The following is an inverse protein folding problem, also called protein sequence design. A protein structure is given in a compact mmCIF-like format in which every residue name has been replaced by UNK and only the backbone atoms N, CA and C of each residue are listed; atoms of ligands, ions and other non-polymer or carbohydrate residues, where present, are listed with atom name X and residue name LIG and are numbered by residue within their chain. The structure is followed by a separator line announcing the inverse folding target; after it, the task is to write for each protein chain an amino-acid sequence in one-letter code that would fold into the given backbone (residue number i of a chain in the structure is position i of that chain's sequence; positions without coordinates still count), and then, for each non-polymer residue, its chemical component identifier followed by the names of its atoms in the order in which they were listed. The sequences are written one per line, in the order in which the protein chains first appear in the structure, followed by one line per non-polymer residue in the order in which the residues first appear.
data_IF_555208269529
#
_entry.id   IF_555208269529
#
_cell.length_a   1.000
_cell.length_b   1.000
_cell.length_c   1.000
_cell.angle_alpha   90.00
_cell.angle_beta   90.00
_cell.angle_gamma   90.00
#
_symmetry.space_group_name_H-M   'P 1'
#
loop_
_entity.id
_entity.type
_entity.pdbx_description
1 polymer ?
#
# COMPACT_ATOMS: atom_id res chain seq x y z
N UNK A 1 82.52 -14.11 8.19
CA UNK A 1 82.65 -15.03 8.86
C UNK A 1 81.37 -15.29 9.63
N UNK A 2 80.13 -15.97 9.76
CA UNK A 2 79.88 -17.16 9.44
C UNK A 2 78.84 -17.63 8.68
N UNK A 3 78.46 -18.43 7.98
CA UNK A 3 77.85 -19.12 6.97
C UNK A 3 76.51 -19.89 6.98
N UNK A 4 75.61 -19.78 6.82
CA UNK A 4 74.65 -21.12 6.47
C UNK A 4 73.54 -21.27 7.88
N UNK A 5 72.16 -20.98 6.74
CA UNK A 5 71.61 -22.06 7.14
C UNK A 5 69.90 -21.52 6.62
N UNK A 6 69.74 -21.40 5.24
CA UNK A 6 68.81 -21.85 4.16
C UNK A 6 67.52 -22.32 4.41
N UNK A 7 66.63 -21.76 3.81
CA UNK A 7 64.78 -22.10 3.39
C UNK A 7 64.36 -23.47 3.74
N UNK A 8 63.38 -23.40 4.27
CA UNK A 8 62.02 -23.77 3.96
C UNK A 8 60.99 -23.31 4.21
N UNK A 9 59.99 -22.91 3.36
CA UNK A 9 58.87 -22.83 2.51
C UNK A 9 58.21 -23.98 2.92
N UNK A 10 57.10 -24.53 3.27
CA UNK A 10 56.06 -25.36 2.91
C UNK A 10 54.96 -25.90 4.32
N UNK A 11 53.99 -24.76 4.44
CA UNK A 11 52.75 -25.22 5.46
C UNK A 11 51.62 -24.22 5.06
N UNK A 12 51.05 -24.99 3.50
CA UNK A 12 49.97 -25.67 3.69
C UNK A 12 48.51 -24.81 4.50
N UNK A 13 48.14 -24.42 3.27
CA UNK A 13 46.56 -23.79 3.43
C UNK A 13 45.83 -25.25 3.47
N UNK A 14 45.27 -25.55 4.31
CA UNK A 14 44.36 -26.81 4.63
C UNK A 14 42.60 -25.91 4.44
N UNK A 15 42.31 -25.67 3.58
CA UNK A 15 41.07 -25.08 3.61
C UNK A 15 40.28 -26.30 3.80
N UNK A 16 39.19 -26.24 5.16
CA UNK A 16 38.54 -26.66 5.63
C UNK A 16 36.96 -26.21 5.08
N UNK A 17 36.72 -26.65 3.76
CA UNK A 17 35.87 -26.98 3.15
C UNK A 17 34.67 -28.00 4.35
N UNK A 18 33.90 -27.44 5.46
CA UNK A 18 33.46 -27.58 5.95
C UNK A 18 31.63 -27.51 5.24
N UNK A 19 31.00 -28.42 4.11
CA UNK A 19 29.92 -28.28 3.64
C UNK A 19 29.31 -28.88 5.22
N UNK A 20 28.55 -28.32 6.17
CA UNK A 20 27.98 -27.89 6.95
C UNK A 20 26.44 -27.92 6.34
N UNK A 21 25.61 -28.24 5.12
CA UNK A 21 24.02 -28.02 5.14
C UNK A 21 23.47 -27.51 6.13
N UNK A 22 23.85 -26.45 6.41
CA UNK A 22 22.91 -25.88 7.49
C UNK A 22 21.97 -25.47 6.33
N UNK A 23 20.34 -25.74 6.01
CA UNK A 23 19.40 -24.97 5.84
C UNK A 23 19.19 -24.27 7.41
N UNK A 24 19.89 -23.47 7.40
CA UNK A 24 19.84 -21.85 7.81
C UNK A 24 18.29 -21.74 6.96
N UNK A 25 17.52 -22.35 8.01
CA UNK A 25 15.94 -21.42 7.90
C UNK A 25 16.37 -20.38 8.05
N UNK A 26 15.61 -19.52 6.56
CA UNK A 26 15.73 -17.89 6.69
C UNK A 26 14.69 -17.48 7.96
N UNK A 27 15.41 -16.70 8.68
CA UNK A 27 15.01 -15.83 9.32
C UNK A 27 13.79 -15.70 9.01
N UNK A 28 12.83 -16.15 8.44
CA UNK A 28 11.29 -15.72 8.06
C UNK A 28 10.35 -14.60 8.55
N UNK A 29 10.89 -13.33 8.91
CA UNK A 29 10.06 -12.46 9.65
C UNK A 29 8.64 -12.69 9.38
N UNK A 30 7.59 -12.79 9.96
CA UNK A 30 6.16 -13.08 9.42
C UNK A 30 5.55 -11.17 8.86
N UNK A 31 4.88 -11.51 7.78
CA UNK A 31 3.93 -10.54 7.76
C UNK A 31 3.34 -9.46 9.01
N UNK A 32 3.35 -8.62 8.73
CA UNK A 32 2.64 -7.29 9.64
C UNK A 32 1.22 -6.80 9.15
N UNK A 33 -0.13 -7.53 9.93
CA UNK A 33 -1.28 -6.84 9.03
C UNK A 33 -1.77 -5.83 10.46
N UNK A 34 -2.47 -4.60 9.66
CA UNK A 34 -2.95 -3.84 10.85
C UNK A 34 -4.37 -4.36 10.92
N UNK A 35 -5.23 -3.86 12.31
CA UNK A 35 -6.02 -4.43 12.56
C UNK A 35 -7.14 -3.07 12.50
N UNK A 36 -7.02 -1.77 12.18
CA UNK A 36 -7.75 -0.39 11.11
C UNK A 36 -7.47 -0.49 10.29
N UNK A 37 -8.04 -2.21 9.74
CA UNK A 37 -8.02 -2.19 8.17
C UNK A 37 -9.64 -1.56 7.84
N UNK A 38 -10.12 -0.69 7.93
CA UNK A 38 -11.41 -0.11 7.96
C UNK A 38 -12.21 -0.91 7.90
N UNK A 39 -11.91 -1.84 8.09
CA UNK A 39 -12.94 -3.06 8.09
C UNK A 39 -14.22 -3.36 8.88
N UNK A 40 -14.32 -2.53 10.30
CA UNK A 40 -15.35 -2.53 11.26
C UNK A 40 -16.43 -1.60 10.30
N UNK A 41 -16.25 -0.53 9.27
CA UNK A 41 -17.46 -0.22 8.55
C UNK A 41 -18.21 -1.18 7.57
N UNK A 42 -17.67 -2.15 7.23
CA UNK A 42 -18.61 -3.04 6.72
C UNK A 42 -18.84 -4.35 7.16
N UNK A 43 -18.75 -4.49 8.65
CA UNK A 43 -19.13 -5.59 9.17
C UNK A 43 -19.52 -5.19 10.54
N UNK A 44 -20.85 -5.57 10.52
CA UNK A 44 -21.30 -5.69 12.18
C UNK A 44 -20.53 -5.93 13.36
N UNK A 45 -20.00 -7.04 13.60
CA UNK A 45 -18.88 -7.67 13.69
C UNK A 45 -17.46 -7.34 13.25
N UNK A 46 -16.58 -6.72 13.92
CA UNK A 46 -14.88 -7.23 12.97
C UNK A 46 -14.66 -8.76 13.29
N UNK A 47 -14.30 -8.65 11.53
CA UNK A 47 -13.50 -10.23 11.74
C UNK A 47 -12.23 -9.96 12.37
N UNK A 48 -11.75 -10.90 13.13
CA UNK A 48 -10.18 -11.55 13.33
C UNK A 48 -9.50 -11.36 11.58
N UNK A 49 -8.36 -10.71 12.02
CA UNK A 49 -7.68 -10.50 10.58
C UNK A 49 -6.21 -10.90 11.02
N UNK A 50 -5.60 -12.28 10.87
CA UNK A 50 -4.24 -12.50 11.53
C UNK A 50 -3.33 -13.07 10.58
N UNK A 51 -4.18 -13.45 9.14
CA UNK A 51 -3.57 -14.19 8.20
C UNK A 51 -3.85 -13.34 6.69
N UNK A 52 -3.29 -13.60 5.17
CA UNK A 52 -3.19 -13.34 4.11
C UNK A 52 -4.48 -13.77 3.91
N UNK A 53 -5.11 -15.26 4.27
CA UNK A 53 -6.02 -15.83 3.89
C UNK A 53 -7.62 -15.02 4.46
N UNK A 54 -7.49 -14.11 5.85
CA UNK A 54 -8.24 -13.74 6.07
C UNK A 54 -8.77 -12.35 5.19
N UNK A 55 -8.23 -11.92 4.60
CA UNK A 55 -8.10 -10.65 3.95
C UNK A 55 -8.82 -11.06 2.77
N UNK A 56 -8.26 -12.27 1.80
CA UNK A 56 -8.70 -13.00 0.69
C UNK A 56 -10.30 -13.06 0.83
N UNK A 57 -10.45 -13.54 2.02
CA UNK A 57 -12.01 -13.86 2.68
C UNK A 57 -12.76 -12.62 2.79
N UNK A 58 -12.00 -11.55 2.82
CA UNK A 58 -13.09 -10.46 3.04
C UNK A 58 -14.03 -10.11 1.20
N UNK A 59 -12.99 -10.62 0.41
CA UNK A 59 -13.75 -10.31 -0.83
C UNK A 59 -15.09 -10.83 -1.03
N UNK A 60 -15.44 -11.60 -0.88
CA UNK A 60 -16.46 -12.59 -1.09
C UNK A 60 -17.87 -12.43 0.59
N UNK A 61 -17.20 -11.66 1.19
CA UNK A 61 -18.15 -11.69 2.63
C UNK A 61 -19.23 -10.29 2.29
N UNK A 62 -20.13 -10.23 2.55
CA UNK A 62 -21.46 -9.46 2.43
C UNK A 62 -20.93 -8.44 3.34
N UNK A 63 -21.10 -7.50 3.00
CA UNK A 63 -21.02 -6.27 3.75
C UNK A 63 -22.60 -6.06 4.67
N UNK A 64 -22.37 -5.47 5.66
CA UNK A 64 -24.03 -5.29 6.34
C UNK A 64 -25.11 -4.41 5.96
N UNK A 65 -24.64 -3.27 5.11
CA UNK A 65 -25.33 -2.25 4.55
C UNK A 65 -26.22 -2.91 3.79
N UNK A 66 -26.93 -2.42 2.57
CA UNK A 66 -27.60 -2.38 1.53
C UNK A 66 -26.48 -2.02 0.24
N UNK A 67 -25.47 -2.59 0.16
CA UNK A 67 -24.74 -2.30 -0.81
C UNK A 67 -24.28 -1.45 -1.35
N UNK A 68 -24.05 -1.36 -2.72
CA UNK A 68 -24.19 0.25 -3.64
C UNK A 68 -24.52 -0.20 -5.17
N UNK A 69 -25.53 0.81 -5.44
CA UNK A 69 -26.83 0.42 -6.06
C UNK A 69 -25.57 1.15 -7.42
N UNK A 70 -25.57 0.37 -8.49
CA UNK A 70 -24.72 1.06 -10.15
C UNK A 70 -25.33 1.01 -11.16
N UNK A 71 -25.45 1.46 -12.07
CA UNK A 71 -25.72 1.53 -13.54
C UNK A 71 -25.29 1.03 -14.61
N UNK A 72 -25.50 0.82 -15.37
CA UNK A 72 -24.29 1.00 -16.79
C UNK A 72 -25.41 1.57 -17.52
N UNK A 73 -24.45 2.46 -18.09
CA UNK A 73 -25.30 4.35 -19.02
C UNK A 73 -24.59 3.22 -20.47
N UNK A 74 -25.72 2.80 -20.67
CA UNK A 74 -25.86 2.24 -22.33
C UNK A 74 -25.71 4.18 -23.01
N UNK A 75 -24.62 3.94 -23.98
CA UNK A 75 -25.20 5.14 -24.88
C UNK A 75 -25.90 4.90 -25.80
N UNK A 76 -26.96 5.15 -25.52
CA UNK A 76 -28.19 4.83 -26.30
C UNK A 76 -28.13 5.04 -27.67
N UNK A 77 -27.66 4.00 -28.72
CA UNK A 77 -27.90 4.54 -30.05
C UNK A 77 -29.41 3.85 -30.29
N UNK A 78 -30.61 4.65 -30.19
CA UNK A 78 -31.97 4.50 -30.21
C UNK A 78 -32.64 4.18 -31.05
N UNK A 79 -31.92 2.58 -31.82
CA UNK A 79 -32.25 2.23 -32.92
C UNK A 79 -32.38 0.69 -33.28
N UNK A 80 -31.91 0.15 -32.42
CA UNK A 80 -32.32 -1.20 -31.99
C UNK A 80 -32.75 -1.73 -30.74
N UNK A 81 -33.96 -2.31 -30.47
CA UNK A 81 -34.79 -2.67 -29.32
C UNK A 81 -34.19 -3.62 -29.07
N UNK A 82 -32.86 -3.37 -27.60
CA UNK A 82 -32.73 -4.75 -26.85
C UNK A 82 -31.90 -4.36 -25.83
N UNK A 83 -32.11 -4.68 -24.84
CA UNK A 83 -31.87 -4.99 -23.36
C UNK A 83 -31.20 -3.65 -22.03
N UNK A 84 -32.39 -2.98 -21.81
CA UNK A 84 -31.70 -2.41 -20.95
C UNK A 84 -30.89 -2.92 -19.27
N UNK A 85 -29.47 -3.07 -19.70
CA UNK A 85 -28.77 -2.93 -18.66
C UNK A 85 -29.04 -2.20 -17.44
N UNK A 86 -30.57 -3.35 -16.50
CA UNK A 86 -30.28 -2.69 -15.48
C UNK A 86 -30.13 -2.28 -14.47
N UNK A 87 -30.21 -1.30 -12.96
CA UNK A 87 -29.50 -1.60 -12.17
C UNK A 87 -29.23 -2.79 -11.59
N UNK A 88 -27.51 -2.76 -11.17
CA UNK A 88 -27.05 -3.88 -10.31
C UNK A 88 -27.27 -3.47 -8.64
N UNK A 89 -26.78 -3.81 -8.03
CA UNK A 89 -26.02 -4.04 -6.40
C UNK A 89 -25.04 -4.82 -6.01
N UNK A 90 -24.26 -3.99 -5.66
CA UNK A 90 -22.50 -4.44 -5.26
C UNK A 90 -22.79 -4.83 -3.84
N UNK A 91 -22.75 -6.32 -3.10
CA UNK A 91 -23.23 -6.36 -1.59
C UNK A 91 -21.90 -6.41 -1.00
N UNK A 92 -20.54 -6.99 -2.03
CA UNK A 92 -19.39 -7.00 -1.23
C UNK A 92 -18.35 -6.69 -2.30
N UNK A 93 -17.06 -6.88 -1.71
CA UNK A 93 -15.76 -6.63 -2.93
C UNK A 93 -15.65 -7.36 -4.42
N UNK A 94 -16.12 -8.58 -4.41
CA UNK A 94 -16.10 -9.15 -5.36
C UNK A 94 -17.27 -8.74 -6.70
N UNK A 95 -18.06 -8.49 -6.14
CA UNK A 95 -19.57 -8.04 -6.99
C UNK A 95 -19.32 -6.65 -7.41
N UNK A 96 -18.78 -5.37 -6.47
CA UNK A 96 -18.26 -4.45 -6.81
C UNK A 96 -17.31 -4.34 -7.58
N UNK A 97 -16.22 -4.97 -7.31
CA UNK A 97 -14.85 -4.84 -8.48
C UNK A 97 -15.88 -5.39 -9.94
N UNK A 98 -16.13 -6.47 -10.18
CA UNK A 98 -17.03 -6.75 -11.12
C UNK A 98 -17.27 -6.02 -11.55
N UNK A 99 -18.51 -5.10 -11.31
CA UNK A 99 -19.54 -4.36 -11.74
C UNK A 99 -18.67 -2.88 -12.55
N UNK A 100 -17.54 -2.54 -11.77
CA UNK A 100 -17.07 -1.57 -12.02
C UNK A 100 -16.45 -1.65 -12.97
N UNK A 101 -15.73 -3.39 -13.27
CA UNK A 101 -15.04 -3.37 -14.31
C UNK A 101 -15.86 -3.53 -15.65
N UNK A 102 -17.20 -3.98 -15.37
CA UNK A 102 -18.00 -4.19 -16.87
C UNK A 102 -18.52 -3.06 -16.94
N UNK A 103 -18.31 -1.76 -16.41
CA UNK A 103 -18.36 -0.39 -16.90
C UNK A 103 -19.73 0.25 -15.95
N UNK A 104 -20.11 -0.25 -15.19
CA UNK A 104 -21.28 0.25 -14.07
C UNK A 104 -20.27 1.04 -13.56
N UNK A 105 -21.33 2.39 -13.38
CA UNK A 105 -20.76 3.40 -12.47
C UNK A 105 -22.01 3.66 -11.50
N UNK A 106 -22.18 4.84 -10.18
CA UNK A 106 -23.12 5.12 -9.45
C UNK A 106 -24.42 5.71 -10.62
N UNK A 107 -25.50 5.13 -9.25
CA UNK A 107 -26.87 5.44 -9.66
C UNK A 107 -26.79 7.04 -9.54
N UNK A 108 -26.12 7.56 -7.84
CA UNK A 108 -26.21 8.66 -7.62
C UNK A 108 -24.67 9.28 -7.37
N UNK A 109 -24.72 10.92 -8.10
CA UNK A 109 -23.51 11.15 -8.61
C UNK A 109 -22.65 11.26 -7.23
N UNK A 110 -23.75 11.93 -5.72
CA UNK A 110 -23.25 11.99 -4.77
C UNK A 110 -22.38 10.87 -4.04
N UNK A 111 -22.47 9.72 -4.30
CA UNK A 111 -22.66 8.43 -4.05
C UNK A 111 -21.35 8.28 -4.49
N UNK A 112 -20.72 8.77 -5.73
CA UNK A 112 -19.23 8.52 -6.28
C UNK A 112 -18.19 8.16 -5.48
N UNK A 113 -17.86 9.30 -4.48
CA UNK A 113 -16.65 9.55 -3.23
C UNK A 113 -16.89 8.25 -2.56
N UNK A 114 -17.82 7.52 -2.42
CA UNK A 114 -18.05 6.84 -1.49
C UNK A 114 -18.04 5.43 -1.91
N UNK A 115 -18.45 5.24 -2.97
CA UNK A 115 -18.23 3.85 -4.21
C UNK A 115 -16.53 3.73 -4.74
N UNK A 116 -15.56 4.89 -4.92
CA UNK A 116 -14.42 5.12 -5.30
C UNK A 116 -13.80 4.47 -3.89
N UNK A 117 -14.36 5.20 -2.77
CA UNK A 117 -13.18 4.52 -1.50
C UNK A 117 -13.80 3.51 -0.98
N UNK A 118 -14.90 2.85 -0.98
CA UNK A 118 -15.10 1.34 -0.90
C UNK A 118 -14.25 0.69 -2.15
N UNK A 119 -14.10 0.83 -3.30
CA UNK A 119 -13.07 -0.18 -4.20
C UNK A 119 -11.76 -0.27 -4.05
N UNK A 120 -11.38 1.06 -3.26
CA UNK A 120 -10.01 1.15 -2.74
C UNK A 120 -9.66 0.24 -1.16
N UNK A 121 -10.44 0.44 -0.43
CA UNK A 121 -10.80 -0.69 0.61
C UNK A 121 -10.67 -1.96 0.01
N UNK A 122 -11.58 -2.48 0.01
CA UNK A 122 -11.51 -3.71 -1.74
C UNK A 122 -10.42 -4.09 -2.14
N UNK A 123 -9.67 -2.99 -2.81
CA UNK A 123 -8.30 -3.42 -3.04
C UNK A 123 -7.08 -3.41 -1.55
N UNK A 124 -7.07 -2.57 -1.12
CA UNK A 124 -6.23 -2.71 0.06
C UNK A 124 -6.26 -4.37 0.35
N UNK A 125 -7.32 -4.90 1.32
CA UNK A 125 -7.88 -6.03 1.33
C UNK A 125 -7.02 -7.03 0.57
N UNK A 126 -7.06 -6.95 -0.93
CA UNK A 126 -6.44 -7.32 -1.83
C UNK A 126 -4.72 -7.35 -1.74
N UNK A 127 -4.43 -6.35 -1.38
CA UNK A 127 -3.29 -5.97 -1.92
C UNK A 127 -2.40 -6.78 -0.62
N UNK A 128 -3.08 -6.56 0.80
CA UNK A 128 -2.37 -7.12 2.11
C UNK A 128 -2.55 -8.86 2.45
N UNK A 129 -3.52 -9.38 1.33
CA UNK A 129 -3.68 -10.85 1.03
C UNK A 129 -2.12 -10.95 0.29
N UNK A 130 -1.36 -10.53 -0.31
CA UNK A 130 -0.43 -10.74 -1.15
C UNK A 130 1.18 -10.28 -0.17
N UNK A 131 1.18 -10.11 0.94
CA UNK A 131 2.55 -9.90 1.64
C UNK A 131 2.55 -11.52 2.01
N UNK A 132 4.19 -11.54 2.01
CA UNK A 132 4.42 -13.10 2.20
C UNK A 132 5.85 -12.83 3.42
N UNK A 133 6.09 -13.75 4.47
CA UNK A 133 7.22 -13.17 4.65
C UNK A 133 8.68 -13.02 4.43
N UNK A 134 9.36 -12.24 4.56
CA UNK A 134 10.74 -11.83 4.37
C UNK A 134 11.92 -11.75 5.29
N UNK A 135 13.16 -11.67 4.88
CA UNK A 135 14.57 -12.07 5.51
C UNK A 135 15.44 -10.61 6.15
N UNK A 136 14.86 -9.68 5.01
CA UNK A 136 15.69 -8.41 5.60
C UNK A 136 14.81 -7.53 5.56
N UNK A 137 15.34 -6.54 6.28
CA UNK A 137 14.46 -5.01 6.41
C UNK A 137 15.70 -3.59 6.46
N UNK A 138 14.73 -2.49 5.48
CA UNK A 138 16.04 -1.44 5.48
C UNK A 138 14.40 -0.66 5.75
N UNK A 139 13.71 -0.69 6.52
CA UNK A 139 12.23 -0.25 6.64
C UNK A 139 12.11 0.04 8.34
N UNK A 140 13.16 -0.94 9.41
CA UNK A 140 12.92 -0.90 10.52
C UNK A 140 13.07 0.00 11.63
N UNK A 141 13.93 1.77 10.80
CA UNK A 141 13.76 2.85 11.11
C UNK A 141 13.22 3.70 10.64
N UNK A 142 12.48 3.43 9.88
CA UNK A 142 11.54 4.37 9.58
C UNK A 142 10.30 4.44 10.56
N UNK A 143 9.35 5.73 10.67
CA UNK A 143 8.39 6.34 11.48
C UNK A 143 7.94 7.43 10.74
N UNK A 144 6.55 7.22 10.86
CA UNK A 144 5.65 8.08 9.72
C UNK A 144 5.86 9.49 10.61
N UNK A 145 6.93 9.92 10.37
CA UNK A 145 6.83 11.49 11.09
C UNK A 145 7.18 12.36 9.73
N UNK A 146 8.39 13.78 10.40
CA UNK A 146 8.35 14.73 9.19
C UNK A 146 9.51 13.85 8.35
N UNK A 147 10.59 13.47 8.86
CA UNK A 147 12.06 12.97 7.86
C UNK A 147 11.17 11.85 7.09
N UNK A 148 10.40 11.36 7.73
CA UNK A 148 9.66 10.07 6.29
C UNK A 148 9.14 11.00 5.10
N UNK A 149 8.30 12.19 5.30
CA UNK A 149 8.04 12.92 4.43
C UNK A 149 8.97 13.43 3.40
N UNK A 150 10.12 13.61 3.63
CA UNK A 150 11.35 13.92 2.68
C UNK A 150 12.08 12.75 2.37
N UNK A 151 11.54 11.50 2.47
CA UNK A 151 12.59 10.50 1.64
C UNK A 151 11.28 9.90 1.12
N UNK A 152 9.99 10.00 1.43
CA UNK A 152 8.92 9.77 0.33
C UNK A 152 8.72 9.95 -1.13
N UNK A 153 8.48 9.24 -2.07
CA UNK A 153 7.84 9.94 -3.32
C UNK A 153 7.15 11.09 -3.65
N UNK A 154 7.52 11.74 -4.49
CA UNK A 154 6.10 13.31 -4.36
C UNK A 154 4.68 12.25 -4.71
N UNK A 155 4.58 11.99 -5.08
CA UNK A 155 3.44 10.85 -5.46
C UNK A 155 2.92 10.66 -4.10
N UNK A 156 3.25 10.70 -2.67
CA UNK A 156 2.38 11.23 -1.54
C UNK A 156 1.70 12.37 -1.52
N UNK A 157 2.21 13.55 -2.30
CA UNK A 157 1.73 14.54 -1.66
C UNK A 157 0.04 14.94 -2.68
N UNK A 158 -0.57 16.04 -1.58
CA UNK A 158 -1.73 15.89 -2.47
C UNK A 158 -1.91 16.61 -3.73
N UNK A 159 -2.35 15.69 -4.57
CA UNK A 159 -2.57 15.94 -6.30
C UNK A 159 -3.78 16.13 -6.62
N UNK A 160 -4.33 16.96 -6.70
CA UNK A 160 -5.69 17.42 -6.72
C UNK A 160 -5.84 17.36 -8.69
N UNK A 161 -5.00 17.91 -9.31
CA UNK A 161 -4.67 18.03 -10.40
C UNK A 161 -3.64 17.69 -11.44
N UNK A 162 -4.01 17.26 -12.73
CA UNK A 162 -3.37 16.29 -13.62
C UNK A 162 -1.82 17.45 -13.85
N UNK A 163 -1.74 18.87 -13.82
CA UNK A 163 -0.55 19.75 -13.77
C UNK A 163 0.44 19.27 -12.47
N UNK A 164 -0.30 18.97 -11.22
CA UNK A 164 0.47 18.62 -10.11
C UNK A 164 1.35 17.42 -9.92
N UNK A 165 0.34 16.19 -10.94
CA UNK A 165 0.35 15.16 -11.17
C UNK A 165 1.72 14.89 -12.32
N UNK A 166 2.10 15.89 -12.69
CA UNK A 166 2.91 15.45 -13.98
C UNK A 166 3.99 16.34 -13.39
N UNK A 167 4.00 17.59 -12.57
CA UNK A 167 5.01 17.66 -11.81
C UNK A 167 5.69 17.11 -10.71
N UNK A 168 4.41 16.40 -9.96
CA UNK A 168 5.08 15.11 -8.78
C UNK A 168 6.14 14.31 -9.76
N UNK A 169 6.14 13.83 -10.26
CA UNK A 169 7.06 13.13 -11.81
C UNK A 169 8.62 13.55 -11.65
N UNK A 170 9.07 15.08 -11.15
CA UNK A 170 10.36 15.22 -11.60
C UNK A 170 10.36 15.98 -10.16
N UNK A 171 10.05 15.81 -9.14
CA UNK A 171 10.31 16.59 -7.89
C UNK A 171 11.02 15.06 -7.18
N UNK A 172 11.36 15.39 -6.19
CA UNK A 172 12.18 14.89 -5.19
C UNK A 172 11.22 13.80 -4.02
N UNK A 173 10.77 14.62 -3.50
CA UNK A 173 10.02 14.24 -2.63
C UNK A 173 8.43 14.42 -2.35
N UNK A 174 7.42 14.09 -1.34
CA UNK A 174 6.20 14.43 -0.77
C UNK A 174 6.41 15.97 -0.49
N UNK A 175 7.86 15.87 0.35
CA UNK A 175 7.51 17.42 1.23
C UNK A 175 8.38 18.85 0.62
N UNK A 176 8.78 18.25 -0.79
CA UNK A 176 9.27 19.14 -2.02
C UNK A 176 7.61 19.59 -2.81
N UNK A 177 7.01 18.90 -2.80
CA UNK A 177 5.86 19.62 -3.72
C UNK A 177 4.66 20.20 -2.84
N UNK A 178 4.27 19.89 -1.55
CA UNK A 178 3.66 20.80 -0.66
C UNK A 178 4.23 20.21 0.94
N UNK A 179 4.80 21.58 1.30
CA UNK A 179 5.46 21.43 2.58
C UNK A 179 4.94 21.14 3.81
N UNK A 180 5.52 19.92 4.42
CA UNK A 180 4.73 19.57 5.77
C UNK A 180 5.23 20.58 6.66
N UNK A 181 4.00 20.89 7.08
CA UNK A 181 4.05 21.79 8.50
C UNK A 181 4.53 21.51 9.78
N UNK A 182 3.41 20.42 9.55
CA UNK A 182 3.03 19.72 10.98
C UNK A 182 2.86 18.07 10.96
N UNK A 183 3.28 17.31 11.85
CA UNK A 183 2.93 15.97 11.70
C UNK A 183 2.29 15.51 12.93
N UNK A 184 1.13 15.32 13.29
CA UNK A 184 0.44 14.37 14.26
C UNK A 184 0.67 13.25 14.10
N UNK A 185 1.35 12.40 15.41
CA UNK A 185 1.63 11.19 15.39
C UNK A 185 0.25 10.73 16.58
N UNK A 186 -0.44 9.80 15.90
CA UNK A 186 -1.64 9.17 16.00
C UNK A 186 -1.14 7.45 16.97
N UNK A 187 -0.67 7.01 16.38
CA UNK A 187 -0.51 5.92 17.06
C UNK A 187 1.24 5.45 15.85
N UNK A 188 1.79 3.92 16.42
CA UNK A 188 3.33 3.66 15.84
C UNK A 188 2.98 3.56 14.49
N UNK A 189 1.41 2.87 13.40
CA UNK A 189 1.76 2.89 12.22
C UNK A 189 0.51 4.18 12.08
N UNK A 190 0.21 5.08 12.25
CA UNK A 190 -0.55 6.29 12.04
C UNK A 190 0.00 7.44 12.72
N UNK A 191 -0.31 9.11 11.25
CA UNK A 191 0.17 9.78 11.81
C UNK A 191 -0.66 10.57 10.35
N UNK A 192 -0.76 11.62 10.98
CA UNK A 192 -1.52 13.20 10.11
C UNK A 192 -0.44 13.79 9.74
N UNK A 193 -0.75 14.56 8.73
CA UNK A 193 0.30 15.52 7.72
C UNK A 193 -0.54 16.51 7.54
N UNK A 194 -0.23 17.35 7.58
CA UNK A 194 -0.80 18.80 7.28
C UNK A 194 0.13 19.78 6.70
N UNK A 195 -0.28 20.12 5.28
CA UNK A 195 1.15 20.70 4.29
C UNK A 195 0.76 22.33 4.49
N UNK A 196 1.41 22.94 3.51
CA UNK A 196 0.87 24.56 4.13
C UNK A 196 0.51 24.90 2.70
N UNK A 197 -0.40 24.08 1.48
CA UNK A 197 -1.53 24.19 0.51
C UNK A 197 -3.11 24.34 1.67
N UNK A 198 -2.80 23.87 3.04
CA UNK A 198 -4.10 23.34 3.68
C UNK A 198 -4.22 22.12 3.28
N UNK A 199 -3.81 21.16 2.75
CA UNK A 199 -3.88 19.55 2.70
C UNK A 199 -3.93 18.83 4.07
N UNK A 200 -4.44 17.99 4.47
CA UNK A 200 -4.44 17.10 5.62
C UNK A 200 -4.73 15.76 5.10
N UNK A 201 -3.49 15.53 5.37
CA UNK A 201 -3.24 13.55 5.13
C UNK A 201 -2.90 12.79 5.90
N UNK A 202 -4.26 11.78 6.22
CA UNK A 202 -3.62 10.75 7.64
C UNK A 202 -3.26 9.56 6.51
N UNK A 203 -2.27 9.32 7.04
CA UNK A 203 -1.06 8.20 6.47
C UNK A 203 -1.12 7.19 7.53
N UNK A 204 -1.82 5.84 6.96
CA UNK A 204 -2.18 4.61 7.94
C UNK A 204 -0.91 3.22 7.46
N UNK A 205 0.27 2.59 8.05
CA UNK A 205 0.90 1.50 7.73
C UNK A 205 -0.08 0.36 7.87
N UNK A 206 -0.75 -0.53 6.74
CA UNK A 206 -1.73 -1.13 6.73
C UNK A 206 -1.25 -2.55 6.80
N UNK A 207 -0.01 -2.91 6.02
CA UNK A 207 0.73 -4.20 6.02
C UNK A 207 2.33 -3.94 5.95
N UNK A 208 3.25 -4.78 6.42
CA UNK A 208 4.58 -5.49 6.51
C UNK A 208 4.87 -6.49 5.63
N UNK A 209 5.75 -7.08 4.91
CA UNK A 209 5.92 -8.20 4.41
C UNK A 209 7.00 -8.03 3.17
N UNK A 210 6.88 -9.38 2.15
CA UNK A 210 7.54 -9.01 0.69
C UNK A 210 6.50 -9.04 -0.19
N UNK A 211 6.12 -7.94 -0.50
CA UNK A 211 5.13 -7.89 -1.53
C UNK A 211 5.83 -8.29 -3.15
N UNK A 212 6.95 -8.31 -3.56
CA UNK A 212 7.36 -8.22 -4.51
C UNK A 212 8.06 -9.94 -4.55
N UNK A 213 8.58 -10.50 -3.83
CA UNK A 213 9.25 -11.57 -3.89
C UNK A 213 10.88 -12.05 -3.80
N UNK A 214 11.18 -10.51 -3.37
CA UNK A 214 12.61 -10.36 -3.50
C UNK A 214 13.33 -10.59 -2.27
N UNK A 215 12.56 -10.76 -0.86
CA UNK A 215 12.72 -11.41 0.35
C UNK A 215 13.03 -9.82 1.09
N UNK A 216 12.82 -8.40 1.02
CA UNK A 216 13.07 -7.52 1.43
C UNK A 216 11.72 -7.19 1.97
N UNK A 217 11.47 -6.28 3.27
CA UNK A 217 10.39 -5.71 3.70
C UNK A 217 9.97 -4.90 2.96
N UNK A 218 8.62 -4.50 2.33
CA UNK A 218 7.87 -3.82 1.13
C UNK A 218 6.43 -3.20 2.50
N UNK A 219 6.59 -1.96 2.37
CA UNK A 219 5.29 -1.61 3.40
C UNK A 219 3.93 -1.17 2.30
N UNK A 220 3.04 -1.55 2.73
CA UNK A 220 1.49 -0.78 2.58
C UNK A 220 0.90 -0.44 3.30
N UNK A 221 0.57 1.44 2.44
CA UNK A 221 0.29 2.25 3.09
C UNK A 221 -0.84 2.96 2.87
N UNK A 222 -2.22 3.26 3.80
CA UNK A 222 -3.33 3.69 3.45
C UNK A 222 -3.55 4.97 3.58
N UNK A 223 -3.33 5.87 2.30
CA UNK A 223 -3.86 7.54 2.92
C UNK A 223 -5.02 8.39 2.14
N UNK A 224 -5.91 8.93 3.67
CA UNK A 224 -6.83 9.35 3.33
C UNK A 224 -6.40 10.95 3.37
N UNK A 225 -7.13 11.67 2.04
CA UNK A 225 -6.72 12.94 1.87
C UNK A 225 -8.24 13.84 2.00
N UNK A 226 -7.91 14.97 2.59
CA UNK A 226 -9.07 16.20 2.80
C UNK A 226 -7.95 17.63 2.47
N UNK A 227 -9.02 18.92 2.02
CA UNK A 227 -8.46 19.40 2.33
C UNK A 227 -8.78 20.96 3.66
N UNK A 228 -8.58 21.24 3.98
CA UNK A 228 -9.19 22.38 5.65
C UNK A 228 -10.29 23.01 4.40
N UNK A 229 -11.44 23.23 5.76
CA UNK A 229 -12.53 24.15 4.79
C UNK A 229 -13.02 23.60 3.23
N UNK A 230 -12.66 22.67 2.94
CA UNK A 230 -12.88 22.22 1.44
C UNK A 230 -13.94 21.14 1.33
N UNK A 231 -14.22 20.45 -0.20
CA UNK A 231 -15.03 19.32 0.09
C UNK A 231 -14.20 18.40 -0.84
N UNK A 232 -12.74 18.58 -1.41
CA UNK A 232 -11.88 17.55 -1.41
C UNK A 232 -11.64 16.28 -0.51
N UNK A 233 -11.84 15.51 -0.98
CA UNK A 233 -11.61 14.04 -0.34
C UNK A 233 -10.98 13.11 -1.21
N UNK A 234 -9.83 12.37 -1.04
CA UNK A 234 -9.43 11.02 -1.70
C UNK A 234 -8.92 10.23 -1.22
N UNK A 235 -8.93 8.72 -1.50
CA UNK A 235 -8.26 7.60 -0.77
C UNK A 235 -7.50 7.18 -1.80
N UNK A 236 -6.03 6.40 -1.39
CA UNK A 236 -4.83 6.04 -2.16
C UNK A 236 -4.08 5.43 -1.43
N UNK A 237 -4.19 4.02 -1.75
CA UNK A 237 -3.06 3.25 -1.57
C UNK A 237 -1.28 3.05 -2.38
N UNK A 238 -0.08 2.70 -1.27
CA UNK A 238 0.81 3.32 -1.80
C UNK A 238 1.64 1.76 -1.20
N UNK A 239 2.19 0.74 -2.45
CA UNK A 239 3.16 0.14 -2.20
C UNK A 239 4.76 0.44 -2.07
N UNK A 240 5.37 0.30 -0.84
CA UNK A 240 6.53 1.12 -0.81
C UNK A 240 7.81 -0.01 -0.31
N UNK A 241 8.99 0.16 -0.91
CA UNK A 241 10.28 -0.43 -0.67
C UNK A 241 11.23 0.03 -0.11
N UNK A 242 11.88 -0.36 0.46
CA UNK A 242 13.44 -0.12 0.41
C UNK A 242 15.05 -1.04 0.33
N UNK A 243 15.82 -0.33 -0.65
CA UNK A 243 16.52 -1.72 -0.68
C UNK A 243 18.33 -1.44 -0.21
N UNK A 244 18.08 -0.50 0.44
CA UNK A 244 19.43 -0.19 1.86
C UNK A 244 19.05 1.35 2.97
N UNK A 245 19.60 0.60 4.11
CA UNK A 245 19.50 1.32 4.99
C UNK A 245 19.31 2.65 5.09
N UNK A 246 20.08 3.80 3.62
CA UNK A 246 19.99 4.96 3.89
C UNK A 246 19.96 5.73 2.30
N UNK A 247 18.71 4.54 1.71
CA UNK A 247 18.71 4.39 0.59
C UNK A 247 17.18 5.40 0.61
N UNK A 248 16.70 5.57 -0.85
CA UNK A 248 14.88 6.46 -1.03
C UNK A 248 14.83 5.11 -1.27
N UNK A 249 13.18 5.72 -0.40
CA UNK A 249 12.10 5.40 -0.52
C UNK A 249 11.55 4.97 -2.10
N UNK A 250 11.15 3.50 -2.52
CA UNK A 250 10.90 3.83 -3.91
C UNK A 250 9.10 3.18 -4.08
N UNK A 251 8.48 3.58 -4.71
CA UNK A 251 7.09 3.47 -4.95
C UNK A 251 7.17 1.65 -5.96
N UNK A 252 6.06 1.05 -5.07
CA UNK A 252 6.33 -0.26 -6.19
C UNK A 252 4.65 -0.27 -7.09
N UNK A 253 4.20 0.21 -5.96
CA UNK A 253 2.48 0.39 -6.60
C UNK A 253 1.79 1.77 -6.11
N UNK A 254 1.05 2.18 -6.96
CA UNK A 254 -0.27 3.18 -6.44
C UNK A 254 -1.53 2.75 -6.65
N UNK A 255 -2.68 2.83 -6.10
CA UNK A 255 -3.83 2.69 -6.59
C UNK A 255 -4.99 3.67 -5.87
#
# INVERSE_FOLDING_TARGET
MDRKKQLNITSLITALLLSSGTNADKLDIKPFFNSDSKTGVFFEKRPELNSANDFLALQEKAWEFDGADLEHKKTGNKKTGNKKTGNKKATNCKTLNKLLKEGYTVVKVYEYKVVSARSVICSMWKEMASFKPYSISFMNNLSLNKKFAIKAPARFALLISNEEIKKAESADSWNSMSQIKKVEPVSDVQAIYNDDSGGTQKLTLMAKGDYNGDGIEDWLLHMANSVEGGSYSSTILYIITRTTADGPISLLKEI
#
